data_IF_938087581059
#
_entry.id   IF_938087581059
#
_cell.length_a   1.000
_cell.length_b   1.000
_cell.length_c   1.000
_cell.angle_alpha   90.00
_cell.angle_beta   90.00
_cell.angle_gamma   90.00
#
_symmetry.space_group_name_H-M   'P 1'
#
loop_
_entity.id
_entity.type
_entity.pdbx_description
1 polymer ?
#
# COMPACT_ATOMS: atom_id res chain seq x y z
N UNK A 1 -33.99 -32.86 -6.35
CA UNK A 1 -32.94 -31.56 -6.88
C UNK A 1 -32.57 -31.75 -8.17
N UNK A 2 -33.48 -30.97 -9.47
CA UNK A 2 -33.67 -31.22 -10.47
C UNK A 2 -32.13 -31.19 -11.46
N UNK A 3 -31.94 -32.12 -12.46
CA UNK A 3 -30.83 -32.23 -13.49
C UNK A 3 -30.00 -30.93 -13.72
N UNK A 4 -30.90 -29.56 -13.85
CA UNK A 4 -30.75 -28.59 -14.54
C UNK A 4 -29.84 -27.90 -13.55
N UNK A 5 -30.15 -28.23 -12.22
CA UNK A 5 -29.34 -26.98 -11.07
C UNK A 5 -28.28 -27.66 -10.92
N UNK A 6 -27.75 -28.83 -10.87
CA UNK A 6 -26.81 -29.63 -10.96
C UNK A 6 -25.58 -29.00 -11.98
N UNK A 7 -26.05 -28.74 -13.50
CA UNK A 7 -25.57 -28.19 -14.40
C UNK A 7 -25.41 -27.10 -14.07
N UNK A 8 -25.94 -26.25 -13.59
CA UNK A 8 -25.91 -25.00 -13.47
C UNK A 8 -24.92 -24.43 -12.00
N UNK A 9 -24.77 -25.33 -11.31
CA UNK A 9 -23.92 -25.54 -10.48
C UNK A 9 -22.57 -25.58 -10.50
N UNK A 10 -22.07 -26.58 -11.36
CA UNK A 10 -21.35 -27.53 -12.22
C UNK A 10 -20.77 -26.18 -13.03
N UNK A 11 -21.51 -25.52 -14.01
CA UNK A 11 -20.82 -24.99 -14.76
C UNK A 11 -20.26 -23.51 -14.37
N UNK A 12 -20.91 -23.14 -12.89
CA UNK A 12 -20.73 -21.67 -12.01
C UNK A 12 -19.22 -22.13 -11.20
N UNK A 13 -18.99 -23.20 -10.81
CA UNK A 13 -18.12 -23.70 -10.15
C UNK A 13 -17.19 -24.13 -11.47
N UNK A 14 -17.54 -24.20 -12.16
CA UNK A 14 -15.94 -24.60 -13.41
C UNK A 14 -15.98 -23.45 -14.10
N UNK A 15 -16.61 -22.10 -13.87
CA UNK A 15 -16.34 -20.69 -14.57
C UNK A 15 -15.58 -20.08 -12.98
N UNK A 16 -16.02 -21.00 -12.16
CA UNK A 16 -15.13 -19.89 -10.57
C UNK A 16 -13.94 -20.82 -10.97
N UNK A 17 -13.54 -21.84 -11.11
CA UNK A 17 -12.52 -22.75 -11.42
C UNK A 17 -11.80 -22.48 -12.33
N UNK A 18 -12.38 -21.84 -13.24
CA UNK A 18 -11.49 -21.24 -14.70
C UNK A 18 -10.86 -20.22 -14.60
N UNK A 19 -11.74 -19.16 -13.75
CA UNK A 19 -11.24 -17.94 -13.58
C UNK A 19 -10.10 -18.07 -12.30
N UNK A 20 -10.02 -18.72 -11.42
CA UNK A 20 -9.29 -19.25 -10.00
C UNK A 20 -8.20 -19.82 -10.59
N UNK A 21 -8.38 -21.19 -11.89
CA UNK A 21 -7.58 -21.82 -12.14
C UNK A 21 -6.48 -20.96 -13.51
N UNK A 22 -7.57 -20.03 -14.26
CA UNK A 22 -6.26 -19.16 -14.66
C UNK A 22 -5.54 -18.66 -13.87
N UNK A 23 -5.57 -18.37 -12.79
CA UNK A 23 -5.05 -17.85 -12.26
C UNK A 23 -3.13 -18.32 -11.49
N UNK A 24 -3.07 -19.22 -11.81
CA UNK A 24 -1.80 -19.95 -10.82
C UNK A 24 -0.73 -20.38 -12.60
N UNK A 25 -1.71 -20.44 -13.50
CA UNK A 25 -0.85 -21.12 -14.63
C UNK A 25 -0.59 -20.27 -15.85
N UNK A 26 -1.23 -18.69 -15.97
CA UNK A 26 -0.90 -18.06 -16.98
C UNK A 26 0.02 -17.23 -16.29
N UNK A 27 0.24 -16.85 -15.04
CA UNK A 27 1.35 -15.97 -14.83
C UNK A 27 2.02 -16.68 -13.55
N UNK A 28 2.41 -17.69 -14.59
CA UNK A 28 4.37 -17.64 -14.14
C UNK A 28 5.01 -16.61 -15.13
N UNK A 29 5.11 -15.66 -14.86
CA UNK A 29 6.16 -14.90 -15.43
C UNK A 29 7.54 -15.60 -14.08
N UNK A 30 8.09 -15.94 -14.85
CA UNK A 30 9.80 -16.53 -14.89
C UNK A 30 10.12 -15.11 -13.26
N UNK A 31 10.45 -15.83 -12.08
CA UNK A 31 11.69 -15.64 -11.64
C UNK A 31 13.01 -16.13 -12.87
N UNK A 32 13.47 -14.14 -13.02
CA UNK A 32 15.06 -14.33 -13.64
C UNK A 32 15.53 -14.26 -12.06
N UNK A 33 15.71 -15.78 -11.65
CA UNK A 33 17.33 -15.73 -11.01
C UNK A 33 17.95 -15.49 -11.67
N UNK A 34 18.40 -14.32 -10.85
CA UNK A 34 20.06 -13.74 -10.78
C UNK A 34 19.89 -12.59 -12.04
N UNK A 35 19.38 -11.58 -11.72
CA UNK A 35 19.91 -10.61 -13.11
C UNK A 35 20.21 -9.72 -11.87
N UNK A 36 21.22 -9.12 -12.19
CA UNK A 36 21.78 -8.03 -11.39
C UNK A 36 21.55 -6.79 -11.67
N UNK A 37 20.64 -5.95 -10.81
CA UNK A 37 19.78 -4.82 -11.10
C UNK A 37 21.37 -3.64 -11.53
N UNK A 38 21.05 -3.06 -12.51
CA UNK A 38 22.24 -1.61 -12.85
C UNK A 38 21.98 -0.81 -11.56
N UNK A 39 23.26 -0.46 -11.07
CA UNK A 39 23.12 0.60 -10.28
C UNK A 39 22.56 2.03 -10.64
N UNK A 40 21.34 2.66 -10.09
CA UNK A 40 20.57 3.61 -10.56
C UNK A 40 21.68 4.87 -11.09
N UNK A 41 21.63 5.64 -12.25
CA UNK A 41 22.62 6.69 -12.55
C UNK A 41 22.35 8.09 -11.78
N UNK A 42 23.48 9.05 -11.00
CA UNK A 42 23.52 9.99 -10.58
C UNK A 42 24.25 10.91 -11.14
N UNK A 43 24.35 12.07 -10.73
CA UNK A 43 25.07 13.14 -11.10
C UNK A 43 24.86 13.92 -9.65
N UNK A 44 25.38 14.52 -8.64
CA UNK A 44 26.16 15.12 -7.95
C UNK A 44 27.44 16.24 -7.62
N UNK A 45 27.03 16.87 -6.80
CA UNK A 45 28.50 17.92 -6.33
C UNK A 45 29.03 17.40 -5.23
N UNK A 46 29.88 16.70 -4.51
CA UNK A 46 30.62 16.69 -3.35
C UNK A 46 30.58 17.96 -2.54
N UNK A 47 31.23 18.07 -1.29
CA UNK A 47 31.74 18.93 -0.47
C UNK A 47 32.85 19.62 -0.87
N UNK A 48 34.01 19.06 -1.57
CA UNK A 48 35.45 19.62 -2.21
C UNK A 48 34.50 20.61 -2.86
N UNK A 49 33.54 19.99 -4.43
CA UNK A 49 33.33 21.39 -4.99
C UNK A 49 32.87 20.30 -6.62
N UNK A 50 33.64 19.03 -6.76
CA UNK A 50 33.30 18.62 -7.90
C UNK A 50 32.35 17.33 -7.79
N UNK A 51 32.43 17.79 -9.50
CA UNK A 51 31.46 17.25 -9.80
C UNK A 51 31.18 15.22 -10.10
N UNK A 52 30.66 14.43 -9.35
CA UNK A 52 30.82 13.05 -9.18
C UNK A 52 29.47 12.49 -10.12
N UNK A 53 29.74 11.73 -10.72
CA UNK A 53 28.55 10.71 -11.67
C UNK A 53 29.12 9.96 -11.51
N UNK A 54 28.04 8.59 -11.19
CA UNK A 54 28.08 7.59 -11.15
C UNK A 54 29.32 6.67 -12.33
N UNK A 55 29.06 6.95 -13.79
CA UNK A 55 30.09 6.79 -14.75
C UNK A 55 31.85 7.16 -14.42
N UNK A 56 31.75 7.97 -13.42
CA UNK A 56 32.89 8.35 -13.28
C UNK A 56 34.14 7.27 -12.42
N UNK A 57 32.82 6.11 -12.33
CA UNK A 57 33.80 4.57 -11.70
C UNK A 57 33.50 3.34 -12.67
N UNK A 58 33.06 3.41 -13.92
CA UNK A 58 32.92 2.81 -14.28
C UNK A 58 34.20 1.33 -14.71
N UNK A 59 34.13 0.36 -14.64
CA UNK A 59 35.77 -0.68 -14.66
C UNK A 59 36.13 -0.05 -13.49
N UNK A 60 35.65 -0.25 -12.37
CA UNK A 60 36.24 -0.23 -10.72
C UNK A 60 34.65 -0.61 -10.06
N UNK A 61 35.00 -1.49 -9.07
CA UNK A 61 34.38 -1.57 -7.78
C UNK A 61 34.16 -0.54 -7.04
N UNK A 62 32.69 -0.08 -6.69
CA UNK A 62 32.41 1.50 -5.90
C UNK A 62 32.17 1.02 -4.63
N UNK A 63 32.07 1.40 -3.60
CA UNK A 63 31.33 1.16 -2.40
C UNK A 63 30.55 2.85 -2.13
N UNK A 64 29.02 2.15 -2.21
CA UNK A 64 28.38 3.45 -1.77
C UNK A 64 28.30 3.19 -0.83
N UNK A 65 28.30 4.33 0.34
CA UNK A 65 28.07 4.67 1.51
C UNK A 65 26.54 5.56 1.70
N UNK A 66 25.43 5.07 2.32
CA UNK A 66 24.31 6.10 2.67
C UNK A 66 24.46 6.23 3.89
N UNK A 67 24.25 7.23 4.38
CA UNK A 67 24.59 7.69 5.77
C UNK A 67 23.17 9.07 6.11
N UNK A 68 22.66 9.15 7.52
CA UNK A 68 22.46 10.59 7.75
C UNK A 68 22.76 10.40 9.32
N UNK A 69 24.03 11.44 9.31
CA UNK A 69 24.68 12.70 10.04
C UNK A 69 24.36 13.49 9.29
N UNK A 70 23.49 14.53 11.10
CA UNK A 70 22.82 15.90 11.22
C UNK A 70 23.06 15.74 12.46
N UNK A 71 22.36 17.54 12.75
CA UNK A 71 22.04 17.80 14.13
C UNK A 71 20.52 17.86 14.00
N UNK A 72 19.88 17.51 15.32
CA UNK A 72 20.20 15.98 16.21
C UNK A 72 20.35 14.76 15.67
N UNK A 73 21.30 14.64 15.88
CA UNK A 73 21.90 12.95 15.55
C UNK A 73 20.94 11.84 16.88
N UNK A 74 20.87 10.60 16.33
CA UNK A 74 20.42 9.80 16.43
C UNK A 74 21.31 8.92 17.67
N UNK A 75 20.79 9.40 18.61
CA UNK A 75 21.88 8.87 20.01
C UNK A 75 22.03 7.44 19.90
N UNK A 76 20.89 6.05 19.91
CA UNK A 76 21.04 4.99 19.73
C UNK A 76 21.57 4.02 18.67
N UNK A 77 21.52 5.38 17.34
CA UNK A 77 22.90 4.97 15.80
C UNK A 77 23.80 5.12 16.05
N UNK A 78 24.18 6.11 17.13
CA UNK A 78 25.70 6.94 17.37
C UNK A 78 27.17 5.81 16.97
N UNK A 79 26.66 4.90 18.07
CA UNK A 79 27.49 3.66 18.01
C UNK A 79 27.65 3.20 16.74
N UNK A 80 26.82 2.86 15.86
CA UNK A 80 27.10 2.28 14.74
C UNK A 80 27.51 3.25 13.31
N UNK A 81 26.82 4.83 13.43
CA UNK A 81 27.41 5.12 12.37
C UNK A 81 28.67 5.56 12.76
N UNK A 82 29.44 5.69 14.03
CA UNK A 82 30.74 6.13 14.17
C UNK A 82 31.93 4.62 14.15
N UNK A 83 31.15 3.59 14.50
CA UNK A 83 32.10 2.34 13.90
C UNK A 83 32.03 2.11 12.62
N UNK A 84 30.95 2.52 11.80
CA UNK A 84 30.77 1.87 10.31
C UNK A 84 32.25 3.13 9.67
N UNK A 85 31.98 4.41 9.69
CA UNK A 85 33.03 5.06 9.38
C UNK A 85 34.29 5.13 9.72
N UNK A 86 34.86 4.83 10.85
CA UNK A 86 36.12 4.39 11.09
C UNK A 86 36.65 3.48 10.31
N UNK A 87 35.71 2.20 10.30
CA UNK A 87 36.00 1.30 9.18
C UNK A 87 36.45 1.22 8.17
N UNK A 88 35.35 2.39 7.08
CA UNK A 88 35.59 2.93 6.16
C UNK A 88 36.92 4.02 5.74
N UNK A 89 37.25 4.54 6.14
CA UNK A 89 38.73 5.52 7.25
C UNK A 89 39.28 4.24 6.91
N UNK A 90 39.63 2.92 7.77
CA UNK A 90 40.53 2.13 7.80
C UNK A 90 40.77 1.94 6.48
N UNK A 91 39.81 1.32 5.86
CA UNK A 91 40.09 0.54 4.70
C UNK A 91 40.29 1.58 3.35
N UNK A 92 40.04 3.21 3.36
CA UNK A 92 41.05 3.79 2.84
C UNK A 92 42.32 3.82 3.16
N UNK A 93 42.95 3.84 3.81
CA UNK A 93 44.39 4.02 4.66
C UNK A 93 44.99 2.88 4.41
N UNK A 94 44.27 1.56 4.18
CA UNK A 94 44.92 -0.17 3.96
C UNK A 94 44.45 0.16 2.59
N UNK A 95 43.73 0.72 1.79
CA UNK A 95 44.18 0.63 0.07
C UNK A 95 43.67 2.28 0.01
N UNK A 96 44.28 2.86 -0.68
CA UNK A 96 44.21 4.24 -0.83
C UNK A 96 43.66 3.70 -2.50
N UNK A 97 43.34 3.03 -3.35
CA UNK A 97 42.89 2.52 -4.35
C UNK A 97 41.09 2.62 -4.55
N UNK A 98 40.84 2.30 -2.80
CA UNK A 98 39.60 1.94 -3.08
C UNK A 98 38.43 2.99 -3.15
N UNK A 99 37.41 2.74 -4.05
CA UNK A 99 36.38 3.83 -4.69
C UNK A 99 35.62 3.88 -3.32
N UNK A 100 35.02 4.73 -3.17
CA UNK A 100 34.23 5.06 -1.72
C UNK A 100 33.54 6.08 -1.90
N UNK A 101 32.48 6.67 -2.20
CA UNK A 101 31.37 7.56 -2.11
C UNK A 101 30.28 7.49 -0.78
N UNK A 102 30.59 8.97 0.14
CA UNK A 102 29.34 8.77 0.87
C UNK A 102 27.89 9.71 0.33
N UNK A 103 27.08 9.44 0.61
CA UNK A 103 26.21 10.14 0.07
C UNK A 103 25.21 10.30 1.61
N UNK A 104 25.02 11.32 1.96
CA UNK A 104 24.83 12.16 3.43
C UNK A 104 23.10 12.41 3.30
N UNK A 105 22.42 11.79 3.65
CA UNK A 105 20.61 11.90 3.50
C UNK A 105 20.48 13.46 4.71
N UNK A 106 20.16 14.45 4.09
CA UNK A 106 19.81 15.41 4.90
C UNK A 106 18.50 15.86 5.15
N UNK A 107 17.87 15.87 6.15
CA UNK A 107 16.71 16.10 6.49
C UNK A 107 16.24 17.63 7.34
N UNK A 108 17.60 17.90 7.66
CA UNK A 108 17.71 19.28 8.81
C UNK A 108 18.30 20.37 7.62
N UNK A 109 17.85 21.34 6.99
CA UNK A 109 19.18 22.00 6.17
C UNK A 109 19.96 23.34 7.54
N UNK A 110 19.22 23.01 8.31
CA UNK A 110 20.00 23.76 9.04
C UNK A 110 21.46 23.25 9.92
N UNK A 111 21.30 22.10 10.15
CA UNK A 111 22.59 21.52 10.73
C UNK A 111 23.89 21.68 9.88
N UNK A 112 24.89 21.75 10.60
CA UNK A 112 26.24 21.47 9.78
C UNK A 112 26.85 20.04 8.75
N UNK A 113 27.20 20.25 7.99
CA UNK A 113 27.61 19.11 7.47
C UNK A 113 27.91 17.99 7.81
N UNK A 114 27.70 17.00 7.36
CA UNK A 114 27.84 15.54 7.82
C UNK A 114 29.19 15.36 7.89
N UNK A 115 30.02 15.50 7.02
CA UNK A 115 31.47 15.48 7.02
C UNK A 115 31.78 16.06 8.06
N UNK A 116 31.85 17.07 8.16
CA UNK A 116 32.69 17.92 9.43
C UNK A 116 32.21 17.55 10.76
N UNK A 117 30.99 17.32 10.71
CA UNK A 117 30.01 17.03 12.29
C UNK A 117 30.77 15.39 12.61
N UNK A 118 31.03 14.05 11.35
CA UNK A 118 32.08 13.19 11.45
C UNK A 118 33.00 13.52 12.44
N UNK A 119 34.05 14.32 11.55
CA UNK A 119 35.18 14.84 11.69
C UNK A 119 35.79 15.55 12.78
N UNK A 120 34.42 16.03 13.45
CA UNK A 120 34.48 17.37 14.87
C UNK A 120 34.11 16.17 15.59
N UNK A 121 33.27 15.36 15.93
CA UNK A 121 32.72 14.41 16.85
C UNK A 121 33.53 12.91 16.68
N UNK A 122 33.43 12.70 16.22
CA UNK A 122 34.44 10.95 15.86
C UNK A 122 36.26 11.23 15.53
N UNK A 123 36.60 12.30 15.04
CA UNK A 123 38.03 12.69 14.88
C UNK A 123 37.70 11.54 13.62
N UNK A 124 37.49 11.29 12.99
CA UNK A 124 37.38 10.39 11.48
C UNK A 124 38.45 11.82 10.45
N UNK A 125 38.65 10.84 9.51
CA UNK A 125 39.42 11.21 8.80
C UNK A 125 39.09 10.99 7.14
N UNK A 126 38.27 11.86 6.56
CA UNK A 126 37.33 11.78 5.77
C UNK A 126 38.23 12.30 4.22
N UNK A 127 38.82 10.95 3.29
CA UNK A 127 39.53 12.09 2.13
C UNK A 127 38.88 11.22 0.73
N UNK A 128 37.67 10.25 0.81
CA UNK A 128 36.33 10.00 -0.14
C UNK A 128 35.66 11.57 -0.34
N UNK A 129 34.87 11.31 -1.44
CA UNK A 129 33.85 11.88 -1.72
C UNK A 129 32.66 12.09 -0.60
N UNK A 130 31.92 12.99 -0.17
CA UNK A 130 30.81 13.14 0.73
C UNK A 130 29.91 14.24 -0.16
N UNK A 131 28.94 13.73 -0.54
CA UNK A 131 27.41 14.24 -1.15
C UNK A 131 26.49 14.63 -0.07
N UNK A 132 26.39 15.78 0.32
CA UNK A 132 25.14 16.24 1.12
C UNK A 132 23.84 16.59 0.04
N UNK A 133 23.07 15.20 0.53
CA UNK A 133 21.77 14.94 -0.47
C UNK A 133 20.60 15.84 0.37
N UNK A 134 19.97 16.46 0.10
CA UNK A 134 18.94 17.04 0.80
C UNK A 134 17.54 17.00 0.40
N UNK A 135 16.41 16.82 1.30
CA UNK A 135 15.29 16.92 0.51
C UNK A 135 14.74 17.81 -0.61
N UNK A 136 14.26 17.25 -1.67
CA UNK A 136 13.94 15.65 -1.82
C UNK A 136 14.36 14.41 -2.13
N UNK A 137 15.95 14.81 -1.72
CA UNK A 137 17.12 13.53 -2.37
C UNK A 137 16.74 13.09 -3.41
N UNK A 138 17.61 13.81 -4.62
CA UNK A 138 17.84 13.40 -5.64
C UNK A 138 18.76 12.22 -6.21
N UNK A 139 19.66 11.91 -5.25
CA UNK A 139 20.51 10.93 -5.42
C UNK A 139 19.98 9.65 -4.56
N UNK A 140 19.94 10.10 -3.18
CA UNK A 140 19.83 9.01 -2.01
C UNK A 140 18.58 8.47 -2.04
N UNK A 141 17.41 9.25 -3.16
CA UNK A 141 16.33 8.95 -3.14
C UNK A 141 15.79 8.02 -4.27
N UNK A 142 16.99 7.40 -5.33
CA UNK A 142 17.12 6.89 -6.33
C UNK A 142 17.47 5.29 -5.40
N UNK A 143 18.20 5.16 -4.49
CA UNK A 143 18.39 4.42 -3.98
C UNK A 143 17.62 3.95 -2.77
N UNK A 144 16.34 4.13 -2.54
CA UNK A 144 15.07 3.87 -1.36
C UNK A 144 15.25 2.17 -1.18
N UNK A 145 15.07 1.51 -2.16
CA UNK A 145 14.94 0.23 -2.19
C UNK A 145 15.97 -0.54 -2.04
N UNK A 146 17.28 0.24 -1.68
CA UNK A 146 18.70 -0.80 -1.42
C UNK A 146 18.93 0.14 0.01
N UNK A 147 18.48 0.79 1.02
CA UNK A 147 18.94 1.44 2.19
C UNK A 147 17.41 1.30 3.06
N UNK A 148 16.21 1.52 2.44
CA UNK A 148 15.36 1.07 3.34
C UNK A 148 15.21 -0.78 3.59
N UNK A 149 14.72 -0.62 5.02
CA UNK A 149 14.38 -2.21 5.25
C UNK A 149 13.11 -2.20 6.25
N UNK A 150 12.01 -2.43 5.31
CA UNK A 150 10.52 -2.64 6.14
C UNK A 150 9.97 -1.58 5.46
N UNK A 151 9.95 -0.95 6.50
CA UNK A 151 9.96 0.51 6.56
C UNK A 151 10.24 1.97 7.29
N UNK A 152 11.72 1.32 7.67
CA UNK A 152 12.78 2.07 8.39
C UNK A 152 13.42 2.23 7.52
N UNK A 153 14.60 3.58 7.57
CA UNK A 153 15.58 3.53 6.98
C UNK A 153 17.08 2.90 7.39
N UNK A 154 17.76 1.94 7.20
CA UNK A 154 18.65 1.37 7.69
C UNK A 154 20.18 2.70 7.26
N UNK A 155 20.45 2.71 8.63
CA UNK A 155 21.34 4.03 8.66
C UNK A 155 22.76 3.81 9.42
N UNK A 156 23.73 3.01 9.21
CA UNK A 156 24.09 3.23 7.88
C UNK A 156 23.65 2.23 6.88
N UNK A 157 23.55 2.64 5.86
CA UNK A 157 23.81 1.48 4.69
C UNK A 157 25.15 1.28 3.22
N UNK A 158 25.53 0.06 3.70
CA UNK A 158 26.61 0.00 2.37
C UNK A 158 26.12 -0.69 1.20
N UNK A 159 26.51 -0.47 -0.11
CA UNK A 159 26.27 -0.96 -0.92
C UNK A 159 27.41 -1.06 -1.84
N UNK A 160 27.37 -2.25 -2.69
CA UNK A 160 28.78 -2.81 -3.37
C UNK A 160 28.01 -2.75 -5.05
N UNK A 161 28.81 -1.70 -5.61
CA UNK A 161 29.08 -1.46 -7.18
C UNK A 161 29.62 -2.25 -7.55
N UNK A 162 29.59 -3.12 -8.81
CA UNK A 162 30.65 -4.14 -9.35
C UNK A 162 31.23 -2.89 -10.51
N UNK A 163 32.02 -3.48 -11.43
CA UNK A 163 33.17 -2.85 -12.23
C UNK A 163 32.16 -2.42 -13.83
N UNK A 164 31.07 -3.17 -13.79
CA UNK A 164 30.05 -3.18 -14.85
C UNK A 164 28.50 -2.41 -14.30
N UNK A 165 29.02 -1.31 -13.35
CA UNK A 165 28.18 -0.29 -12.81
C UNK A 165 26.97 -1.12 -12.01
N UNK A 166 27.17 -2.46 -11.76
CA UNK A 166 25.73 -3.63 -11.19
C UNK A 166 25.94 -3.27 -9.52
N UNK A 167 24.53 -3.31 -8.95
CA UNK A 167 24.61 -3.83 -7.61
C UNK A 167 25.06 -5.43 -7.57
N UNK A 168 25.93 -5.56 -6.79
CA UNK A 168 26.21 -6.59 -6.16
C UNK A 168 26.07 -7.27 -4.67
N UNK A 169 25.89 -5.96 -4.06
CA UNK A 169 25.49 -6.65 -2.63
C UNK A 169 25.11 -5.49 -1.67
N UNK A 170 24.40 -5.34 -0.52
CA UNK A 170 23.70 -4.14 0.14
C UNK A 170 23.81 -4.77 1.70
N UNK A 171 24.56 -4.12 2.20
CA UNK A 171 24.67 -4.24 4.22
C UNK A 171 24.06 -3.26 4.50
N UNK A 172 22.98 -3.76 5.48
CA UNK A 172 22.14 -3.16 6.44
C UNK A 172 23.27 -3.31 7.81
N UNK A 173 23.63 -1.91 8.37
CA UNK A 173 24.13 -1.79 9.41
C UNK A 173 23.53 -1.77 10.94
N UNK A 174 22.48 -1.26 10.50
CA UNK A 174 21.55 -0.44 11.95
C UNK A 174 20.56 0.01 11.34
N UNK A 175 18.93 -0.45 12.05
CA UNK A 175 17.90 0.16 11.63
C UNK A 175 17.31 0.54 13.30
N UNK A 176 16.77 2.16 12.78
CA UNK A 176 16.21 2.64 14.09
C UNK A 176 14.79 1.24 15.05
N UNK A 177 14.47 1.13 16.02
CA UNK A 177 13.35 0.43 16.50
C UNK A 177 13.94 -1.11 16.70
N UNK A 178 14.74 -1.60 15.61
CA UNK A 178 15.29 -2.95 15.76
C UNK A 178 16.78 -3.54 16.22
N UNK A 179 17.76 -2.21 15.89
CA UNK A 179 19.01 -2.49 16.54
C UNK A 179 19.67 -2.85 15.27
N UNK A 180 21.00 -3.02 15.59
CA UNK A 180 21.89 -4.05 14.79
C UNK A 180 21.25 -5.35 13.61
N UNK A 181 21.52 -4.66 12.09
CA UNK A 181 21.00 -5.91 11.50
C UNK A 181 22.03 -6.98 11.57
N UNK A 182 22.39 -6.69 10.21
CA UNK A 182 23.68 -7.04 9.43
C UNK A 182 25.43 -6.25 10.35
N UNK A 183 25.30 -5.71 10.98
CA UNK A 183 26.66 -4.90 11.72
C UNK A 183 27.13 -4.37 11.24
N UNK A 184 28.36 -3.72 11.28
CA UNK A 184 29.33 -2.95 11.04
C UNK A 184 29.95 -3.81 9.91
N UNK A 185 30.29 -3.24 8.95
CA UNK A 185 31.30 -3.83 8.19
C UNK A 185 32.55 -3.70 8.24
N UNK A 186 33.78 -4.47 8.34
CA UNK A 186 35.29 -4.19 9.05
C UNK A 186 35.73 -4.16 7.77
N UNK A 187 36.87 -3.60 7.51
CA UNK A 187 37.89 -2.56 6.33
C UNK A 187 38.24 -4.22 5.62
N UNK A 188 38.71 -5.17 6.31
CA UNK A 188 39.20 -6.10 5.70
C UNK A 188 37.54 -7.08 4.80
N UNK A 189 36.21 -7.33 5.29
CA UNK A 189 35.52 -7.44 4.88
C UNK A 189 34.70 -7.17 3.63
N UNK A 190 35.04 -5.49 3.72
CA UNK A 190 34.82 -4.95 2.40
C UNK A 190 35.73 -5.24 1.59
N UNK A 191 37.03 -5.26 2.17
CA UNK A 191 38.11 -5.01 0.80
C UNK A 191 37.96 -6.65 0.62
N UNK A 192 37.61 -7.84 0.86
CA UNK A 192 37.67 -9.00 0.52
C UNK A 192 36.00 -9.21 -0.69
N UNK A 193 35.05 -8.28 -0.06
CA UNK A 193 33.80 -8.38 -1.15
C UNK A 193 34.16 -7.58 -2.12
N UNK A 194 35.20 -6.72 -2.43
CA UNK A 194 35.11 -5.97 -3.55
C UNK A 194 36.39 -6.57 -3.97
N UNK A 195 37.48 -7.57 -4.06
CA UNK A 195 38.10 -8.27 -4.47
C UNK A 195 36.92 -9.14 -5.58
N UNK A 196 36.05 -9.48 -4.75
CA UNK A 196 35.46 -11.01 -4.83
C UNK A 196 34.57 -10.42 -6.08
N UNK A 197 34.09 -9.51 -6.04
CA UNK A 197 33.40 -8.59 -7.28
C UNK A 197 34.51 -8.31 -8.67
N UNK A 198 35.82 -8.27 -8.34
CA UNK A 198 36.89 -8.11 -9.68
C UNK A 198 37.07 -9.21 -10.26
N UNK A 199 36.73 -10.86 -9.73
CA UNK A 199 37.24 -12.19 -10.05
C UNK A 199 35.86 -13.17 -10.07
N UNK A 200 34.92 -12.80 -10.88
CA UNK A 200 33.69 -13.46 -10.92
C UNK A 200 33.90 -15.12 -11.15
N UNK A 201 35.00 -15.81 -11.30
CA UNK A 201 35.10 -17.27 -11.30
C UNK A 201 35.36 -18.14 -10.68
N UNK A 202 34.29 -17.69 -9.32
CA UNK A 202 33.82 -18.78 -8.03
C UNK A 202 32.53 -18.78 -8.12
N UNK A 203 31.77 -20.00 -8.69
CA UNK A 203 29.68 -19.81 -8.44
C UNK A 203 29.65 -20.37 -6.94
N UNK A 204 30.30 -19.47 -5.93
CA UNK A 204 29.90 -19.36 -4.29
C UNK A 204 28.86 -18.07 -4.24
N UNK A 205 27.35 -18.92 -4.68
CA UNK A 205 25.99 -17.92 -4.19
C UNK A 205 26.47 -17.60 -2.46
N UNK A 206 27.33 -16.91 -2.26
CA UNK A 206 27.71 -16.21 -0.53
C UNK A 206 26.56 -14.92 -0.61
N UNK A 207 25.37 -15.21 0.19
CA UNK A 207 24.38 -14.39 1.11
C UNK A 207 23.58 -14.41 -0.29
N UNK A 208 22.15 -14.74 0.13
CA UNK A 208 20.61 -14.32 -0.62
C UNK A 208 20.55 -12.94 -0.57
N UNK A 209 20.48 -12.02 -1.29
CA UNK A 209 19.55 -10.98 -1.26
C UNK A 209 18.40 -11.39 -0.21
N UNK A 210 19.08 -10.63 1.17
CA UNK A 210 18.10 -10.51 2.05
C UNK A 210 17.18 -9.76 2.13
N UNK A 211 16.05 -9.81 0.94
CA UNK A 211 15.11 -8.33 0.44
C UNK A 211 14.18 -9.74 1.91
N UNK A 212 13.75 -9.01 3.00
CA UNK A 212 12.69 -8.87 3.88
C UNK A 212 11.21 -8.63 3.09
N UNK A 213 11.18 -9.56 2.52
CA UNK A 213 9.33 -9.85 2.13
C UNK A 213 9.16 -8.23 1.61
N UNK A 214 9.14 -7.17 1.08
CA UNK A 214 8.46 -6.23 0.64
C UNK A 214 8.39 -6.67 -0.84
N UNK A 215 6.95 -7.60 -0.94
CA UNK A 215 6.50 -8.25 -1.98
C UNK A 215 6.49 -6.33 -3.21
N UNK A 216 7.42 -6.25 -4.28
CA UNK A 216 7.05 -4.89 -5.23
C UNK A 216 5.59 -4.99 -5.76
N UNK A 217 5.39 -4.39 -5.61
CA UNK A 217 3.75 -4.28 -5.71
C UNK A 217 3.46 -3.81 -7.38
N UNK A 218 3.19 -5.27 -8.14
CA UNK A 218 3.03 -4.91 -9.62
C UNK A 218 1.90 -4.77 -9.75
N UNK A 219 1.90 -3.92 -10.65
CA UNK A 219 -0.30 -4.00 -10.97
C UNK A 219 -0.78 -4.94 -11.25
N UNK A 220 0.10 -6.07 -11.55
CA UNK A 220 -0.99 -7.56 -10.93
C UNK A 220 -1.05 -7.50 -9.42
N UNK A 221 -0.20 -7.41 -8.29
CA UNK A 221 -0.34 -7.25 -7.09
C UNK A 221 -1.71 -6.53 -6.65
N UNK A 222 -1.80 -5.48 -7.69
CA UNK A 222 -2.89 -4.55 -7.03
C UNK A 222 -3.80 -5.09 -7.54
N UNK A 223 -4.32 -5.72 -8.87
CA UNK A 223 -5.24 -6.47 -9.40
C UNK A 223 -5.47 -7.02 -9.07
N UNK A 224 -5.15 -8.59 -8.02
CA UNK A 224 -5.46 -9.49 -7.34
C UNK A 224 -5.48 -8.77 -5.81
N UNK A 225 -5.17 -8.03 -5.32
CA UNK A 225 -5.37 -7.05 -3.80
C UNK A 225 -6.81 -6.56 -4.39
N UNK A 226 -7.55 -6.08 -5.10
CA UNK A 226 -8.79 -5.87 -5.79
C UNK A 226 -9.48 -7.22 -5.49
N UNK A 227 -9.29 -8.16 -6.49
CA UNK A 227 -9.62 -9.20 -6.35
C UNK A 227 -10.36 -9.92 -4.36
N UNK A 228 -9.23 -9.76 -4.04
CA UNK A 228 -9.00 -10.43 -2.61
C UNK A 228 -10.42 -9.60 -2.03
N UNK A 229 -10.14 -8.31 -1.95
CA UNK A 229 -11.09 -7.45 -1.15
C UNK A 229 -12.57 -7.56 -1.71
N UNK A 230 -12.67 -7.50 -2.63
CA UNK A 230 -14.13 -7.92 -3.36
C UNK A 230 -14.75 -8.77 -2.34
N UNK A 231 -14.05 -10.07 -1.74
CA UNK A 231 -14.42 -11.07 -0.46
C UNK A 231 -14.77 -10.54 0.78
N UNK A 232 -13.64 -9.52 0.73
CA UNK A 232 -14.23 -8.53 2.55
C UNK A 232 -15.70 -8.78 2.61
N UNK A 233 -16.22 -8.90 3.76
CA UNK A 233 -17.37 -8.79 4.09
C UNK A 233 -17.96 -7.37 4.46
N UNK A 234 -17.53 -6.31 3.90
CA UNK A 234 -17.92 -5.05 4.27
C UNK A 234 -18.63 -4.55 2.63
N UNK A 235 -17.79 -5.03 1.33
CA UNK A 235 -18.22 -5.20 0.52
C UNK A 235 -19.35 -5.87 0.59
N UNK A 236 -19.25 -7.47 0.99
CA UNK A 236 -20.32 -8.31 0.77
C UNK A 236 -21.99 -8.17 1.29
N UNK A 237 -21.90 -6.78 2.67
CA UNK A 237 -22.98 -6.86 3.18
C UNK A 237 -23.99 -5.58 2.26
N UNK A 238 -23.10 -5.15 1.73
CA UNK A 238 -23.37 -3.91 0.60
C UNK A 238 -23.84 -4.27 -0.74
N UNK A 239 -23.26 -5.33 -1.30
CA UNK A 239 -23.76 -6.23 -2.37
C UNK A 239 -25.01 -7.23 -2.52
N UNK A 240 -25.35 -7.58 -0.95
CA UNK A 240 -26.25 -8.14 -0.59
C UNK A 240 -27.90 -7.26 -0.43
N UNK A 241 -27.12 -6.12 0.06
CA UNK A 241 -28.48 -4.80 -0.24
C UNK A 241 -28.64 -4.52 -1.63
N UNK A 242 -27.65 -4.20 -2.16
CA UNK A 242 -27.90 -4.05 -3.88
C UNK A 242 -28.30 -5.14 -4.81
N UNK A 243 -27.98 -6.06 -4.37
CA UNK A 243 -28.70 -7.35 -4.85
C UNK A 243 -30.11 -7.42 -4.85
N UNK A 244 -30.63 -7.50 -3.40
CA UNK A 244 -32.01 -7.62 -2.77
C UNK A 244 -32.76 -6.44 -3.78
N UNK A 245 -31.44 -5.42 -4.02
CA UNK A 245 -32.76 -4.24 -4.66
C UNK A 245 -33.02 -4.24 -6.04
N UNK A 246 -31.69 -4.96 -6.82
CA UNK A 246 -31.72 -5.37 -8.00
C UNK A 246 -32.47 -6.16 -8.89
N UNK A 247 -32.77 -7.40 -7.55
CA UNK A 247 -33.73 -8.26 -7.65
C UNK A 247 -35.40 -7.91 -7.51
N UNK A 248 -34.97 -6.93 -6.57
CA UNK A 248 -36.72 -6.03 -6.91
C UNK A 248 -37.15 -5.26 -7.50
N UNK A 249 -36.29 -4.18 -8.55
CA UNK A 249 -35.98 -3.69 -9.69
C UNK A 249 -36.28 -4.96 -10.35
N UNK A 250 -35.68 -5.91 -10.94
CA UNK A 250 -36.07 -7.08 -12.25
C UNK A 250 -37.24 -7.88 -11.87
N UNK A 251 -37.82 -7.75 -10.83
CA UNK A 251 -39.27 -8.56 -10.69
C UNK A 251 -39.86 -7.11 -11.27
N UNK A 252 -40.19 -5.84 -11.08
CA UNK A 252 -40.98 -4.82 -11.54
C UNK A 252 -40.61 -5.49 -12.82
N UNK A 253 -39.89 -5.33 -13.75
CA UNK A 253 -39.35 -5.63 -14.96
C UNK A 253 -40.20 -6.95 -15.30
N UNK A 254 -40.45 -8.08 -14.56
CA UNK A 254 -41.38 -9.33 -14.94
C UNK A 254 -42.71 -9.16 -14.84
N UNK A 255 -43.26 -8.21 -14.60
CA UNK A 255 -44.68 -8.16 -13.84
C UNK A 255 -45.43 -7.68 -15.15
N UNK A 256 -44.53 -6.84 -16.32
CA UNK A 256 -45.14 -5.81 -17.10
C UNK A 256 -44.46 -6.57 -18.29
N UNK A 257 -44.53 -7.35 -18.98
CA UNK A 257 -44.32 -8.12 -20.17
C UNK A 257 -44.26 -7.30 -21.59
N UNK A 258 -43.48 -6.88 -21.98
CA UNK A 258 -43.19 -6.21 -23.39
C UNK A 258 -41.88 -7.08 -24.07
N UNK A 259 -42.03 -7.90 -24.46
CA UNK A 259 -40.96 -8.19 -25.53
C UNK A 259 -39.49 -8.37 -25.37
N UNK A 260 -38.97 -8.73 -24.66
CA UNK A 260 -37.46 -8.96 -24.97
C UNK A 260 -36.88 -10.19 -23.52
N UNK A 261 -36.12 -11.50 -24.24
CA UNK A 261 -35.63 -12.44 -23.28
C UNK A 261 -34.62 -11.50 -22.70
N UNK A 262 -34.33 -11.38 -21.16
CA UNK A 262 -34.00 -10.96 -20.41
C UNK A 262 -32.33 -11.87 -20.55
N UNK A 263 -31.61 -10.96 -21.21
CA UNK A 263 -30.05 -11.97 -22.26
C UNK A 263 -29.26 -11.90 -20.98
N UNK A 264 -28.16 -12.77 -20.73
CA UNK A 264 -27.23 -12.88 -19.66
C UNK A 264 -26.11 -11.44 -20.20
N UNK A 265 -26.49 -10.64 -21.53
CA UNK A 265 -25.91 -9.45 -21.89
C UNK A 265 -26.49 -8.30 -21.44
N UNK A 266 -27.59 -8.43 -20.53
CA UNK A 266 -27.99 -6.65 -19.60
C UNK A 266 -27.67 -6.98 -18.39
N UNK A 267 -27.38 -8.35 -17.67
CA UNK A 267 -26.47 -8.83 -16.14
C UNK A 267 -24.98 -8.48 -16.38
N UNK A 268 -24.36 -8.57 -17.52
CA UNK A 268 -23.31 -8.37 -18.13
C UNK A 268 -22.86 -6.84 -18.00
N UNK A 269 -23.57 -6.27 -19.08
CA UNK A 269 -24.06 -4.74 -19.15
C UNK A 269 -23.62 -4.06 -17.69
N UNK A 270 -24.88 -4.51 -16.69
CA UNK A 270 -24.93 -3.70 -15.97
C UNK A 270 -23.75 -3.95 -14.61
N UNK A 271 -23.34 -5.35 -14.64
CA UNK A 271 -21.68 -4.93 -13.74
C UNK A 271 -20.29 -4.63 -14.32
N UNK A 272 -20.34 -4.39 -15.61
CA UNK A 272 -19.23 -3.60 -16.27
C UNK A 272 -19.70 -2.11 -16.08
N UNK A 273 -20.72 -1.74 -16.22
CA UNK A 273 -21.16 -0.27 -15.78
C UNK A 273 -21.13 -0.07 -14.40
N UNK A 274 -21.46 -0.62 -12.78
CA UNK A 274 -21.05 -0.74 -12.11
C UNK A 274 -19.05 -0.48 -11.45
N UNK A 275 -18.70 -1.77 -12.45
CA UNK A 275 -17.25 -1.56 -12.61
C UNK A 275 -16.46 -0.73 -12.67
N UNK A 276 -16.81 0.26 -13.65
CA UNK A 276 -16.56 1.40 -14.34
C UNK A 276 -16.49 2.55 -13.34
N UNK A 277 -17.82 2.57 -12.83
CA UNK A 277 -18.31 3.35 -11.89
C UNK A 277 -17.31 3.32 -10.60
N UNK A 278 -16.97 2.48 -9.80
CA UNK A 278 -15.94 2.11 -9.13
C UNK A 278 -14.41 2.72 -9.66
N UNK A 279 -14.29 2.06 -10.33
CA UNK A 279 -13.08 2.60 -11.07
C UNK A 279 -12.43 3.91 -11.16
N UNK A 280 -13.56 4.31 -11.53
CA UNK A 280 -13.30 6.01 -11.75
C UNK A 280 -13.21 6.82 -10.35
N UNK A 281 -13.56 6.45 -8.98
CA UNK A 281 -13.80 6.98 -8.41
C UNK A 281 -12.74 6.58 -7.65
N UNK A 282 -11.72 5.23 -7.81
CA UNK A 282 -10.46 4.82 -7.11
C UNK A 282 -9.30 5.82 -7.88
N UNK A 283 -9.28 5.65 -9.27
CA UNK A 283 -8.17 6.70 -9.71
C UNK A 283 -8.70 8.64 -9.63
N UNK A 284 -9.76 8.64 -9.04
CA UNK A 284 -9.83 10.33 -8.91
C UNK A 284 -9.09 10.10 -7.61
N UNK A 285 -9.56 9.41 -6.36
CA UNK A 285 -8.70 8.97 -5.36
C UNK A 285 -7.27 8.91 -5.35
N UNK A 286 -6.86 8.38 -6.20
CA UNK A 286 -5.49 7.96 -6.31
C UNK A 286 -4.39 9.09 -6.83
N UNK A 287 -5.34 10.05 -7.77
CA UNK A 287 -4.28 11.18 -8.38
C UNK A 287 -4.67 12.27 -7.01
N UNK A 288 -5.83 12.10 -6.56
CA UNK A 288 -5.54 13.10 -5.31
C UNK A 288 -4.67 13.03 -4.03
N UNK A 289 -4.67 11.47 -3.69
CA UNK A 289 -3.69 10.85 -3.00
C UNK A 289 -2.07 11.09 -3.13
N UNK A 290 -1.52 11.15 -4.38
CA UNK A 290 -0.26 11.05 -4.99
C UNK A 290 0.13 12.73 -5.02
N UNK A 291 -0.95 13.32 -4.67
CA UNK A 291 -0.79 14.70 -4.82
C UNK A 291 -0.54 15.85 -3.34
N UNK A 292 -1.03 14.84 -2.24
CA UNK A 292 -1.23 15.38 -1.13
C UNK A 292 -0.08 14.62 -0.35
N UNK A 293 0.96 13.52 -0.76
CA UNK A 293 1.80 12.91 0.21
C UNK A 293 2.60 13.05 1.34
N UNK A 294 3.19 14.42 0.89
CA UNK A 294 4.14 15.34 1.13
C UNK A 294 3.82 15.53 2.54
N UNK A 295 2.54 15.95 2.91
CA UNK A 295 1.60 16.72 3.58
C UNK A 295 1.37 15.49 4.71
N UNK A 296 0.93 14.53 4.52
CA UNK A 296 0.29 13.52 5.30
C UNK A 296 1.54 12.80 6.25
N UNK A 297 2.37 12.36 5.76
CA UNK A 297 3.39 11.72 6.21
C UNK A 297 4.20 12.69 7.89
N UNK A 298 3.94 13.56 7.71
CA UNK A 298 4.79 14.05 9.52
C UNK A 298 4.14 14.27 10.21
N UNK A 299 2.16 14.26 10.39
CA UNK A 299 1.74 14.88 11.11
C UNK A 299 1.25 13.11 11.95
N UNK A 300 1.63 12.78 13.52
CA UNK A 300 0.74 11.68 13.93
C UNK A 300 -0.49 11.50 13.96
N UNK A 301 -1.47 12.93 13.83
CA UNK A 301 -2.70 13.35 13.87
C UNK A 301 -3.26 12.56 12.65
N UNK A 302 -2.99 12.01 11.45
CA UNK A 302 -3.34 11.12 10.57
C UNK A 302 -3.90 9.88 10.98
N UNK A 303 -2.91 9.07 11.71
CA UNK A 303 -2.75 7.84 12.12
C UNK A 303 -3.85 7.98 13.08
N UNK A 304 -4.22 8.97 14.02
CA UNK A 304 -5.52 8.56 15.11
C UNK A 304 -6.63 9.10 14.12
N UNK A 305 -6.39 10.10 13.20
CA UNK A 305 -8.05 10.28 12.55
C UNK A 305 -8.44 9.15 11.81
N UNK A 306 -7.92 8.62 11.39
CA UNK A 306 -7.72 7.07 10.85
C UNK A 306 -8.17 5.81 11.59
N UNK A 307 -7.96 5.67 12.60
CA UNK A 307 -7.90 5.20 13.67
C UNK A 307 -9.39 5.01 14.09
N UNK A 308 -9.92 6.05 14.92
CA UNK A 308 -10.81 6.96 15.11
C UNK A 308 -11.69 6.66 14.58
N UNK A 309 -11.73 6.94 13.13
CA UNK A 309 -13.00 6.99 12.01
C UNK A 309 -13.19 5.44 11.89
N UNK A 310 -12.27 4.56 11.96
CA UNK A 310 -12.23 3.28 11.95
C UNK A 310 -13.43 2.43 13.23
N UNK A 311 -12.89 2.75 14.08
CA UNK A 311 -13.63 2.18 15.14
C UNK A 311 -15.03 3.37 15.46
N UNK A 312 -15.16 4.03 14.82
CA UNK A 312 -16.71 4.11 14.72
C UNK A 312 -17.32 4.03 13.50
N UNK A 313 -16.63 3.45 12.54
CA UNK A 313 -17.44 2.98 11.46
C UNK A 313 -17.58 1.23 11.71
N UNK A 314 -16.43 0.94 12.33
CA UNK A 314 -16.72 -1.03 13.11
C UNK A 314 -17.64 -0.94 13.87
N UNK A 315 -18.15 0.13 15.01
CA UNK A 315 -19.10 0.31 16.15
C UNK A 315 -19.99 0.08 15.33
N UNK A 316 -20.89 0.99 13.89
CA UNK A 316 -21.90 0.90 13.19
C UNK A 316 -21.72 -0.21 12.63
N UNK A 317 -21.19 -0.97 12.54
CA UNK A 317 -21.06 -2.01 11.62
C UNK A 317 -22.21 -3.49 12.71
N UNK A 318 -21.58 -3.35 14.28
CA UNK A 318 -22.17 -4.21 14.93
C UNK A 318 -23.48 -3.97 15.36
N UNK A 319 -24.06 -3.03 15.41
CA UNK A 319 -25.46 -2.60 15.63
C UNK A 319 -25.99 -1.17 14.97
N UNK A 320 -26.88 -0.75 14.31
CA UNK A 320 -27.24 0.42 13.86
C UNK A 320 -27.16 0.99 15.22
N UNK A 321 -26.28 2.42 15.04
CA UNK A 321 -26.27 2.97 16.15
C UNK A 321 -27.24 3.57 17.65
N UNK A 322 -28.71 3.91 16.32
CA UNK A 322 -30.42 3.88 17.32
C UNK A 322 -30.09 3.07 18.46
N UNK A 323 -30.05 2.02 18.79
CA UNK A 323 -30.39 0.96 19.80
C UNK A 323 -29.18 1.10 20.99
N UNK A 324 -28.03 1.62 20.84
CA UNK A 324 -27.30 1.82 21.46
C UNK A 324 -27.11 2.92 22.33
N UNK A 325 -27.58 4.11 21.96
CA UNK A 325 -27.68 5.38 22.14
C UNK A 325 -29.40 5.89 23.65
N UNK A 326 -30.05 4.60 23.58
CA UNK A 326 -31.28 4.51 24.22
C UNK A 326 -30.92 4.55 25.82
N UNK A 327 -29.99 3.74 26.06
CA UNK A 327 -29.67 3.45 27.14
C UNK A 327 -28.62 4.15 28.06
N UNK A 328 -27.77 5.30 27.34
CA UNK A 328 -27.26 6.39 27.92
C UNK A 328 -28.08 8.07 28.15
N UNK A 329 -28.68 8.24 26.94
CA UNK A 329 -29.14 9.25 27.33
C UNK A 329 -30.63 10.07 28.55
N UNK A 330 -30.71 8.44 28.90
CA UNK A 330 -32.02 8.26 30.41
C UNK A 330 -31.41 8.57 31.09
N UNK A 331 -30.31 8.71 31.60
CA UNK A 331 -29.64 9.03 32.99
C UNK A 331 -29.28 10.59 33.16
N UNK A 332 -28.64 11.39 32.07
CA UNK A 332 -28.24 12.41 32.60
C UNK A 332 -29.25 13.26 32.37
N UNK A 333 -30.64 13.54 31.95
CA UNK A 333 -31.27 14.88 32.13
C UNK A 333 -32.84 14.70 32.81
N UNK A 334 -32.24 14.78 34.10
CA UNK A 334 -32.56 15.50 34.97
C UNK A 334 -31.89 16.85 35.36
N UNK A 335 -32.84 17.95 34.51
CA UNK A 335 -32.87 19.43 34.86
C UNK A 335 -31.91 20.22 34.33
N UNK A 336 -31.82 20.99 33.18
CA UNK A 336 -31.44 22.21 32.47
C UNK A 336 -30.14 21.86 31.71
N UNK A 337 -30.50 21.91 30.38
CA UNK A 337 -29.31 21.69 29.32
C UNK A 337 -30.28 22.40 28.04
N UNK A 338 -29.86 23.74 27.84
CA UNK A 338 -30.11 24.77 26.59
C UNK A 338 -30.61 24.01 25.36
N UNK A 339 -31.90 24.43 24.74
CA UNK A 339 -32.33 24.38 23.71
C UNK A 339 -31.21 23.19 22.24
N UNK A 340 -31.68 22.33 22.67
CA UNK A 340 -31.40 21.26 21.45
C UNK A 340 -32.97 20.86 20.65
N UNK A 341 -33.76 21.97 20.82
CA UNK A 341 -34.01 22.63 19.30
C UNK A 341 -33.78 22.48 17.88
N UNK A 342 -33.74 21.58 17.19
CA UNK A 342 -33.73 21.58 16.01
C UNK A 342 -32.34 20.58 15.48
N UNK A 343 -32.50 19.61 15.23
CA UNK A 343 -32.39 18.91 14.15
C UNK A 343 -34.01 17.33 14.32
N UNK A 344 -34.88 18.19 14.60
CA UNK A 344 -36.19 17.43 13.67
C UNK A 344 -36.08 17.77 12.10
N UNK A 345 -36.16 16.97 11.25
CA UNK A 345 -36.44 17.29 9.76
C UNK A 345 -35.15 17.66 8.49
N UNK A 346 -34.39 16.97 8.63
CA UNK A 346 -33.88 16.90 7.48
C UNK A 346 -33.79 15.28 6.71
N UNK A 347 -34.45 15.26 5.46
CA UNK A 347 -34.21 13.93 4.92
C UNK A 347 -32.90 13.27 4.45
N UNK A 348 -32.88 11.76 5.41
CA UNK A 348 -31.78 11.08 6.04
C UNK A 348 -30.83 11.43 4.83
N UNK A 349 -29.15 11.86 4.30
CA UNK A 349 -28.76 12.30 3.06
C UNK A 349 -28.82 10.79 2.55
N UNK A 350 -28.89 9.47 3.36
CA UNK A 350 -29.17 8.47 2.94
C UNK A 350 -30.64 7.94 1.82
N UNK A 351 -31.73 8.58 2.56
CA UNK A 351 -32.89 8.66 1.51
C UNK A 351 -33.04 8.91 0.54
N UNK A 352 -32.24 10.58 0.55
CA UNK A 352 -32.26 11.50 -0.77
C UNK A 352 -30.94 10.56 -1.55
N UNK A 353 -30.07 9.90 -1.63
CA UNK A 353 -29.29 9.19 -2.35
C UNK A 353 -30.08 7.78 -3.03
N UNK A 354 -30.32 7.31 -2.01
CA UNK A 354 -31.17 6.14 -2.88
C UNK A 354 -32.22 6.47 -3.80
N UNK A 355 -33.41 7.76 -3.44
CA UNK A 355 -34.46 8.24 -4.55
C UNK A 355 -33.76 8.57 -5.66
N UNK A 356 -32.50 9.60 -5.63
CA UNK A 356 -31.15 9.97 -6.57
C UNK A 356 -31.29 8.35 -7.40
N UNK A 357 -30.63 7.23 -6.75
CA UNK A 357 -30.22 6.49 -7.16
C UNK A 357 -31.61 5.24 -8.20
N UNK A 358 -32.74 5.41 -7.37
CA UNK A 358 -34.01 4.69 -8.00
C UNK A 358 -34.59 6.12 -9.21
N UNK A 359 -34.53 7.02 -9.46
CA UNK A 359 -34.68 8.14 -10.51
C UNK A 359 -33.96 7.76 -11.73
N UNK A 360 -32.49 7.37 -11.50
CA UNK A 360 -31.64 7.15 -12.65
C UNK A 360 -31.52 5.83 -13.30
N UNK A 361 -32.19 4.96 -12.51
CA UNK A 361 -32.77 3.38 -12.74
C UNK A 361 -33.88 3.35 -13.53
N UNK A 362 -34.66 4.64 -13.60
CA UNK A 362 -35.88 4.44 -13.87
C UNK A 362 -35.70 5.02 -15.55
N UNK A 363 -34.71 5.88 -15.83
CA UNK A 363 -34.23 5.86 -17.12
C UNK A 363 -32.72 5.29 -18.00
N UNK A 364 -32.23 5.39 -17.34
CA UNK A 364 -31.81 3.80 -17.69
C UNK A 364 -30.75 2.75 -16.78
N UNK A 365 -30.79 1.59 -16.79
CA UNK A 365 -30.11 0.48 -16.07
C UNK A 365 -29.32 0.77 -15.84
N UNK A 366 -28.13 1.21 -17.12
CA UNK A 366 -26.67 1.22 -17.16
C UNK A 366 -26.09 2.59 -16.44
N UNK A 367 -27.32 3.50 -16.75
CA UNK A 367 -26.91 5.01 -15.55
C UNK A 367 -26.61 4.53 -14.40
N UNK A 368 -27.95 3.89 -13.77
CA UNK A 368 -28.44 3.73 -12.54
C UNK A 368 -27.32 2.56 -12.41
N UNK A 369 -26.76 1.82 -12.87
CA UNK A 369 -25.35 1.07 -12.09
C UNK A 369 -23.91 1.72 -12.16
N UNK A 370 -23.72 2.59 -13.33
CA UNK A 370 -22.39 3.24 -12.93
C UNK A 370 -22.85 4.14 -11.93
N UNK A 371 -23.87 4.78 -11.85
CA UNK A 371 -23.85 5.93 -10.12
C UNK A 371 -24.29 4.72 -8.69
N UNK A 372 -24.68 3.82 -8.52
CA UNK A 372 -24.45 2.89 -7.72
C UNK A 372 -23.11 2.33 -7.79
N UNK A 373 -22.43 2.33 -8.75
CA UNK A 373 -20.72 1.75 -8.46
C UNK A 373 -19.94 3.02 -7.96
N UNK A 374 -20.56 4.49 -8.21
CA UNK A 374 -19.74 5.28 -7.80
C UNK A 374 -19.77 5.69 -6.27
N UNK A 375 -21.11 5.17 -5.61
CA UNK A 375 -22.24 5.56 -4.45
C UNK A 375 -21.39 4.46 -3.62
N UNK A 376 -21.00 3.23 -4.07
CA UNK A 376 -20.21 2.12 -3.47
C UNK A 376 -19.13 2.36 -3.07
N UNK A 377 -17.83 3.15 -4.52
CA UNK A 377 -16.36 3.31 -3.65
C UNK A 377 -16.66 4.29 -3.12
N UNK A 378 -17.42 5.46 -2.85
CA UNK A 378 -17.30 6.19 -1.79
C UNK A 378 -17.84 5.91 -0.30
N UNK A 379 -18.93 4.84 -0.23
CA UNK A 379 -19.15 4.13 1.03
C UNK A 379 -18.52 3.38 1.72
N UNK A 380 -17.63 2.34 0.87
CA UNK A 380 -16.71 1.59 0.79
C UNK A 380 -15.03 2.49 1.36
N UNK A 381 -14.89 3.90 1.06
CA UNK A 381 -13.89 4.39 1.29
C UNK A 381 -12.94 4.38 2.40
N UNK A 382 -13.57 4.36 3.40
CA UNK A 382 -13.24 3.76 4.92
C UNK A 382 -12.18 2.26 5.29
N UNK A 383 -13.07 1.77 4.66
CA UNK A 383 -12.85 0.05 4.57
C UNK A 383 -11.51 -0.16 3.81
N UNK A 384 -11.82 0.14 2.58
CA UNK A 384 -10.76 0.40 1.61
C UNK A 384 -9.41 0.85 1.68
N UNK A 385 -9.33 2.52 2.45
CA UNK A 385 -8.35 3.09 2.64
C UNK A 385 -7.56 1.96 3.64
N UNK A 386 -8.09 1.52 4.95
CA UNK A 386 -6.97 0.91 5.57
C UNK A 386 -6.59 -0.02 5.28
N UNK A 387 -6.93 -1.17 4.39
CA UNK A 387 -6.56 -2.08 3.48
C UNK A 387 -5.42 -2.00 2.29
N UNK A 388 -5.52 -0.81 1.70
CA UNK A 388 -5.14 -0.06 0.92
C UNK A 388 -3.68 0.88 1.49
N UNK A 389 -4.02 1.35 2.74
CA UNK A 389 -3.05 2.28 3.31
C UNK A 389 -1.79 1.91 3.64
N UNK A 390 -0.93 0.34 3.39
CA UNK A 390 0.29 0.19 3.22
C UNK A 390 0.81 0.46 2.07
N UNK A 391 0.37 0.00 0.94
CA UNK A 391 0.42 0.27 -0.37
C UNK A 391 0.65 1.99 -0.81
N UNK A 392 -0.49 2.56 -0.75
CA UNK A 392 -0.61 3.66 -0.56
C UNK A 392 0.66 4.54 0.01
N UNK A 393 1.29 4.61 1.46
CA UNK A 393 2.71 4.70 2.30
C UNK A 393 3.41 4.90 1.45
N UNK A 394 3.34 3.54 0.71
CA UNK A 394 4.63 3.08 -0.06
C UNK A 394 4.66 3.68 -1.68
N UNK A 395 3.32 3.78 -2.51
CA UNK A 395 3.34 4.55 -3.57
C UNK A 395 3.79 6.34 -2.87
N UNK A 396 3.68 6.71 -1.77
CA UNK A 396 4.13 7.80 -0.77
C UNK A 396 5.67 8.19 -0.94
N UNK A 397 5.94 6.74 -0.65
CA UNK A 397 7.64 6.61 -0.50
C UNK A 397 8.36 6.92 -1.80
N UNK A 398 7.42 6.59 -2.33
CA UNK A 398 8.52 6.63 -4.58
C UNK A 398 8.08 7.63 -4.75
N UNK A 399 9.04 8.45 -5.67
CA UNK A 399 8.83 9.85 -6.69
C UNK A 399 8.32 9.25 -8.18
N UNK A 400 7.19 8.82 -7.60
CA UNK A 400 5.63 7.94 -8.79
C UNK A 400 5.31 9.12 -8.87
N UNK A 401 5.08 9.33 -10.69
CA UNK A 401 3.88 10.03 -10.85
C UNK A 401 2.87 10.33 -10.29
N UNK A 402 1.91 11.25 -10.04
CA UNK A 402 0.26 11.09 -9.78
C UNK A 402 -0.59 10.14 -10.48
N UNK A 403 0.05 9.93 -11.94
CA UNK A 403 -1.07 9.72 -12.71
C UNK A 403 -0.59 7.76 -12.48
N UNK A 404 0.62 7.57 -12.05
CA UNK A 404 0.76 6.13 -11.70
C UNK A 404 0.05 5.29 -10.83
N UNK A 405 0.05 6.52 -9.66
CA UNK A 405 -0.95 5.96 -8.62
C UNK A 405 -2.35 6.06 -8.67
N UNK A 406 -2.95 7.07 -9.35
CA UNK A 406 -4.40 6.81 -10.26
C UNK A 406 -4.39 5.75 -10.84
N UNK A 407 -3.85 5.54 -11.71
CA UNK A 407 -3.78 4.04 -12.42
C UNK A 407 -3.38 2.75 -11.87
N UNK A 408 -2.70 2.79 -10.69
CA UNK A 408 -2.64 1.31 -9.57
C UNK A 408 -3.92 1.18 -8.88
N UNK A 409 -4.60 2.51 -8.56
CA UNK A 409 -6.08 2.25 -8.00
C UNK A 409 -7.02 2.24 -8.89
N UNK A 410 -7.08 2.27 -9.94
CA UNK A 410 -8.04 2.26 -11.39
C UNK A 410 -8.28 0.67 -11.50
N UNK A 411 -6.80 -0.01 -11.76
CA UNK A 411 -6.50 -1.33 -11.66
C UNK A 411 -6.85 -2.37 -10.15
N UNK A 412 -7.15 -1.91 -8.69
CA UNK A 412 -7.92 -2.33 -8.44
C UNK A 412 -8.93 -2.01 -8.18
N UNK A 413 -9.64 -0.96 -8.62
CA UNK A 413 -11.06 -0.85 -8.75
C UNK A 413 -11.35 -2.12 -9.38
N UNK A 414 -11.03 -2.27 -10.87
CA UNK A 414 -10.95 -3.06 -12.00
C UNK A 414 -10.79 -4.97 -11.62
N UNK A 415 -10.37 -4.74 -10.78
CA UNK A 415 -9.45 -6.25 -9.99
C UNK A 415 -11.26 -6.45 -9.11
N UNK A 416 -11.58 -5.49 -8.49
CA UNK A 416 -12.81 -5.49 -7.77
C UNK A 416 -14.22 -5.91 -8.00
N UNK A 417 -13.96 -5.47 -9.68
CA UNK A 417 -15.38 -5.80 -10.23
C UNK A 417 -15.61 -7.31 -10.45
N UNK A 418 -14.52 -8.13 -10.70
CA UNK A 418 -13.42 -9.68 -11.04
C UNK A 418 -14.78 -10.44 -10.55
N UNK A 419 -15.22 -10.24 -9.77
CA UNK A 419 -16.31 -11.47 -8.86
C UNK A 419 -17.82 -10.57 -8.99
N UNK A 420 -17.64 -9.42 -9.20
CA UNK A 420 -19.22 -8.57 -8.89
C UNK A 420 -19.45 -9.34 -10.40
N UNK A 421 -18.83 -8.93 -11.50
CA UNK A 421 -19.20 -8.94 -12.64
C UNK A 421 -19.99 -10.77 -12.98
N UNK A 422 -20.04 -11.59 -12.60
CA UNK A 422 -20.24 -13.21 -13.03
C UNK A 422 -21.87 -13.23 -11.98
N UNK A 423 -21.62 -12.69 -10.86
CA UNK A 423 -22.47 -12.37 -10.03
C UNK A 423 -23.51 -12.06 -10.47
N UNK A 424 -23.44 -10.61 -10.97
CA UNK A 424 -24.77 -10.20 -12.19
C UNK A 424 -25.00 -10.50 -12.96
N UNK A 425 -24.01 -11.37 -13.78
CA UNK A 425 -24.76 -11.95 -14.74
C UNK A 425 -25.33 -13.46 -14.84
N UNK A 426 -25.35 -14.43 -13.41
CA UNK A 426 -25.83 -15.37 -12.94
C UNK A 426 -26.63 -15.66 -11.89
N UNK A 427 -27.02 -13.90 -11.22
CA UNK A 427 -28.14 -13.68 -10.05
C UNK A 427 -29.21 -14.13 -10.14
N UNK A 428 -29.87 -14.47 -11.17
CA UNK A 428 -30.96 -15.65 -11.20
C UNK A 428 -30.47 -16.92 -10.91
N UNK A 429 -29.61 -17.71 -11.15
CA UNK A 429 -29.48 -18.77 -10.66
C UNK A 429 -28.99 -18.91 -9.10
N UNK A 430 -27.87 -18.12 -8.67
CA UNK A 430 -27.15 -18.10 -7.62
C UNK A 430 -28.22 -17.76 -6.53
N UNK A 431 -29.31 -16.72 -6.57
CA UNK A 431 -30.39 -16.44 -5.11
C UNK A 431 -31.24 -17.50 -4.84
N UNK A 432 -32.07 -18.31 -5.97
CA UNK A 432 -32.25 -19.22 -5.59
C UNK A 432 -31.39 -20.42 -4.28
N UNK A 433 -30.26 -20.65 -4.58
CA UNK A 433 -29.64 -22.26 -4.02
C UNK A 433 -28.93 -21.79 -2.88
N UNK A 434 -28.51 -20.38 -3.20
CA UNK A 434 -27.24 -19.84 -1.88
C UNK A 434 -27.43 -19.17 -1.14
N UNK A 435 -29.10 -17.75 -1.58
CA UNK A 435 -29.02 -16.83 -0.40
C UNK A 435 -29.68 -17.43 0.39
N UNK A 436 -29.90 -17.97 1.23
CA UNK A 436 -31.13 -18.43 2.09
C UNK A 436 -29.70 -18.67 3.32
N UNK A 437 -29.06 -19.69 2.63
CA UNK A 437 -27.50 -19.93 3.63
C UNK A 437 -26.53 -18.89 3.96
N UNK A 438 -26.69 -18.25 3.04
CA UNK A 438 -25.69 -17.03 2.88
C UNK A 438 -26.34 -15.47 3.74
N UNK A 439 -27.65 -15.36 3.55
CA UNK A 439 -28.52 -14.57 4.58
C UNK A 439 -27.87 -15.03 6.12
N UNK A 440 -27.97 -16.13 5.84
CA UNK A 440 -27.48 -16.96 7.87
C UNK A 440 -26.71 -16.90 7.99
N UNK A 441 -25.68 -17.02 7.26
CA UNK A 441 -23.93 -16.75 7.76
C UNK A 441 -24.11 -15.64 7.68
N UNK A 442 -24.31 -14.56 6.72
CA UNK A 442 -24.05 -13.09 6.91
C UNK A 442 -24.23 -12.61 8.29
N UNK A 443 -24.85 -12.46 9.25
CA UNK A 443 -25.02 -12.09 10.37
C UNK A 443 -23.27 -12.56 11.81
N UNK A 444 -23.37 -13.38 11.19
CA UNK A 444 -21.81 -14.17 12.06
C UNK A 444 -20.67 -13.65 11.52
N UNK A 445 -20.50 -13.22 9.81
CA UNK A 445 -19.26 -12.57 9.18
C UNK A 445 -19.59 -11.51 9.29
N UNK A 446 -20.71 -10.92 9.10
CA UNK A 446 -20.40 -9.43 9.72
C UNK A 446 -20.03 -8.83 10.86
N UNK A 447 -19.89 -9.60 11.99
CA UNK A 447 -19.91 -9.66 13.68
C UNK A 447 -18.47 -9.76 13.35
N UNK A 448 -18.25 -10.84 13.13
CA UNK A 448 -16.83 -11.47 12.67
C UNK A 448 -15.83 -10.32 12.74
N UNK A 449 -16.16 -9.57 11.44
CA UNK A 449 -15.48 -8.73 10.82
C UNK A 449 -15.40 -6.92 11.27
N UNK A 450 -16.67 -6.85 12.05
CA UNK A 450 -16.93 -5.94 12.72
C UNK A 450 -15.88 -5.25 13.88
N UNK A 451 -15.34 -6.92 14.57
CA UNK A 451 -14.78 -6.75 15.45
C UNK A 451 -13.28 -7.08 14.87
N UNK A 452 -12.70 -7.32 13.66
CA UNK A 452 -11.26 -7.19 13.10
C UNK A 452 -11.30 -5.92 12.69
N UNK A 453 -12.09 -5.00 12.39
CA UNK A 453 -11.94 -3.78 12.18
C UNK A 453 -11.67 -2.70 13.09
N UNK A 454 -12.58 -3.23 14.14
CA UNK A 454 -12.16 -2.30 15.63
C UNK A 454 -10.85 -2.96 15.99
N UNK A 455 -10.40 -3.80 15.90
CA UNK A 455 -9.06 -4.08 16.85
C UNK A 455 -8.17 -3.23 15.45
N UNK A 456 -7.86 -3.41 14.49
CA UNK A 456 -7.44 -3.02 13.36
C UNK A 456 -7.22 -1.03 13.84
N UNK A 457 -8.55 -0.90 13.72
CA UNK A 457 -8.29 1.00 14.29
C UNK A 457 -7.95 1.17 15.77
N UNK A 458 -7.96 -0.11 16.76
CA UNK A 458 -7.62 0.32 17.85
C UNK A 458 -6.03 0.01 17.47
N UNK A 459 -5.54 -0.88 16.81
CA UNK A 459 -3.88 -0.80 16.96
C UNK A 459 -3.45 0.53 15.98
N UNK A 460 -4.37 1.25 14.99
CA UNK A 460 -3.87 2.21 14.71
C UNK A 460 -3.63 3.34 15.44
N UNK A 461 -5.00 3.20 16.35
CA UNK A 461 -4.70 4.66 17.33
C UNK A 461 -3.46 4.51 18.27
N UNK A 462 -3.54 3.02 18.63
CA UNK A 462 -2.46 2.77 20.09
C UNK A 462 -1.12 3.24 19.02
N UNK A 463 -1.08 3.21 17.68
CA UNK A 463 0.47 4.12 17.27
C UNK A 463 0.48 4.85 17.30
N UNK A 464 -0.08 6.00 17.50
CA UNK A 464 -0.39 7.16 18.06
C UNK A 464 0.25 7.84 19.44
N UNK A 465 0.14 6.88 20.14
CA UNK A 465 0.89 6.78 21.51
C UNK A 465 1.92 6.01 21.68
N UNK A 466 2.26 5.86 20.52
CA UNK A 466 3.94 5.21 20.70
C UNK A 466 4.07 3.72 20.54
N UNK A 467 2.98 2.93 20.56
CA UNK A 467 2.93 1.61 21.02
C UNK A 467 2.93 1.30 19.53
N UNK A 468 4.12 0.21 19.04
CA UNK A 468 4.49 -0.28 17.89
C UNK A 468 3.86 -1.60 18.09
N UNK A 469 2.97 -1.62 17.65
CA UNK A 469 2.48 -3.43 17.61
C UNK A 469 2.63 -4.22 16.44
N UNK A 470 3.12 -3.72 15.32
CA UNK A 470 3.76 -3.87 14.24
C UNK A 470 4.50 -3.01 13.37
#
# INVERSE_FOLDING_TARGET
>A
MNLVSKTALILGIASLLVVLGLSPACFAVSDVAGGSNPAPNFQAVDLDGNSIELGDFDGQALILHITNIETPLCIECEEALKAQVEELQRLKEENPDAEIVTINVRKNPYSKDGRLLAESWWGADISWPWIEDFDPYPVAGKYVDYWSLGSGFANPTIILVNDQGQISRVYHVYQMGEGMVEGVQTAESLQKAVLDLQNPDDGRQTGGIGSAAVREVTFVGMFGLGVVTSLAPCSLALLIAVFSYLMTSQRRKILMPDEGKSSHKEGLLIGVAFTLGMAMVFFVIGLFISNLGIFVRDSRFFDLAAGVLMIMLGITSFKPLGEILEPLTSRFHGQRVVDAEDVRTKKSFMEQFINISVGLFKYSAFVGAFTLGVFFALGWAPCAVSLVFPVLIWLMAQNVSPITGGLMLFVFGVGHGVPIIPISTFSRTFCGAIGERYIAAGKWITGGFGFLIIATGVVFAARYFGYTLW
#
